data_IF_039382986992
#
_entry.id   IF_039382986992
#
_cell.length_a   1.000
_cell.length_b   1.000
_cell.length_c   1.000
_cell.angle_alpha   90.00
_cell.angle_beta   90.00
_cell.angle_gamma   90.00
#
_symmetry.space_group_name_H-M   'P 1'
#
loop_
_entity.id
_entity.type
_entity.pdbx_description
1 polymer ?
#
# COMPACT_ATOMS: atom_id res chain seq x y z
N UNK A 1 1.99 22.91 -11.63
CA UNK A 1 1.54 22.33 -11.47
C UNK A 1 2.69 21.67 -9.80
N UNK A 2 1.69 21.39 -8.94
CA UNK A 2 2.68 20.89 -7.64
C UNK A 2 3.27 19.49 -7.50
N UNK A 3 4.42 19.24 -7.68
CA UNK A 3 4.95 18.25 -7.69
C UNK A 3 4.26 17.14 -6.42
N UNK A 4 3.20 15.88 -6.96
CA UNK A 4 3.07 15.17 -5.73
C UNK A 4 3.85 15.04 -4.57
N UNK A 5 3.68 15.01 -3.53
CA UNK A 5 4.71 14.68 -2.10
C UNK A 5 5.29 13.08 -2.75
N UNK A 6 6.25 13.44 -2.44
CA UNK A 6 6.97 12.17 -2.32
C UNK A 6 7.29 11.36 -0.99
N UNK A 7 6.66 10.11 -0.70
CA UNK A 7 6.96 9.81 0.43
C UNK A 7 8.61 8.62 0.28
N UNK A 8 9.31 8.77 1.62
CA UNK A 8 10.73 8.50 1.04
C UNK A 8 11.24 7.83 2.47
N UNK A 9 11.28 6.33 2.64
CA UNK A 9 11.67 5.44 3.76
C UNK A 9 13.35 4.66 3.65
N UNK A 10 14.19 5.55 4.83
CA UNK A 10 15.65 4.95 4.69
C UNK A 10 15.38 3.44 4.91
N UNK A 11 15.45 2.25 4.22
CA UNK A 11 15.71 1.46 5.37
C UNK A 11 16.81 1.19 6.40
N UNK A 12 16.68 0.22 7.46
CA UNK A 12 17.59 -0.03 8.69
C UNK A 12 19.15 -0.93 7.79
N UNK A 13 19.12 -0.23 6.12
CA UNK A 13 20.48 -0.54 6.18
C UNK A 13 21.82 -0.03 6.25
N UNK A 14 20.93 0.68 7.71
CA UNK A 14 22.14 2.22 7.95
C UNK A 14 24.07 1.12 8.61
N UNK A 15 24.04 -0.05 8.55
CA UNK A 15 25.23 -0.63 8.63
C UNK A 15 26.02 -0.60 7.49
N UNK A 16 25.70 -0.83 6.19
CA UNK A 16 26.61 -0.62 5.14
C UNK A 16 26.79 0.70 4.82
N UNK A 17 27.50 0.47 3.64
CA UNK A 17 28.29 2.07 2.84
C UNK A 17 27.29 2.17 2.13
N UNK A 18 27.36 3.95 2.59
CA UNK A 18 26.57 4.76 1.70
C UNK A 18 26.10 5.09 0.46
N UNK A 19 27.13 3.94 -0.34
CA UNK A 19 26.41 3.82 -2.25
C UNK A 19 25.82 2.63 -2.07
N UNK A 20 25.31 1.31 -0.26
CA UNK A 20 24.17 0.74 -0.79
C UNK A 20 23.70 0.78 -0.01
N UNK A 21 23.33 1.66 0.71
CA UNK A 21 22.12 1.97 1.53
C UNK A 21 20.65 1.86 0.24
N UNK A 22 19.57 2.16 0.70
CA UNK A 22 18.36 2.01 0.15
C UNK A 22 17.31 2.43 0.47
N UNK A 23 16.17 3.08 -0.25
CA UNK A 23 14.92 3.96 0.08
C UNK A 23 14.15 3.54 -0.33
N UNK A 24 12.96 2.85 0.47
CA UNK A 24 11.47 2.84 -0.03
C UNK A 24 10.85 4.11 -0.03
N UNK A 25 10.58 4.27 -1.54
CA UNK A 25 10.06 5.65 -2.69
C UNK A 25 8.06 4.91 -2.71
N UNK A 26 7.31 5.66 -1.99
CA UNK A 26 6.09 5.67 -2.69
C UNK A 26 5.77 7.13 -3.18
N UNK A 27 5.08 7.16 -4.56
CA UNK A 27 4.46 8.56 -4.53
C UNK A 27 2.80 7.91 -5.42
N UNK A 28 2.14 8.90 -5.88
CA UNK A 28 0.94 8.90 -6.37
C UNK A 28 1.61 9.19 -7.89
N UNK A 29 0.51 8.33 -8.99
CA UNK A 29 0.58 8.74 -10.31
C UNK A 29 -0.39 9.96 -10.57
N UNK A 30 -0.66 10.33 -11.62
CA UNK A 30 -1.37 11.46 -11.78
C UNK A 30 -3.01 11.16 -12.44
N UNK A 31 -2.61 9.64 -12.14
CA UNK A 31 -3.87 8.01 -12.75
C UNK A 31 -4.29 7.64 -11.49
N UNK A 32 -4.44 7.70 -10.73
CA UNK A 32 -4.78 7.38 -9.29
C UNK A 32 -4.24 5.99 -8.99
N UNK A 33 -3.04 5.90 -9.22
CA UNK A 33 -1.82 4.77 -9.18
C UNK A 33 -1.18 4.70 -8.58
N UNK A 34 -0.57 3.79 -8.15
CA UNK A 34 0.94 4.12 -6.79
C UNK A 34 1.85 3.53 -7.32
N UNK A 35 3.38 4.21 -7.63
CA UNK A 35 4.32 4.00 -7.93
C UNK A 35 4.81 2.97 -6.22
N UNK A 36 5.64 2.29 -6.54
CA UNK A 36 6.20 2.10 -5.61
C UNK A 36 7.90 1.30 -6.31
N UNK A 37 8.80 2.01 -5.30
CA UNK A 37 10.87 2.32 -5.90
C UNK A 37 11.37 1.51 -4.85
N UNK A 38 12.41 0.98 -5.15
CA UNK A 38 14.05 1.05 -4.10
C UNK A 38 14.50 1.85 -4.89
N UNK A 39 15.35 3.01 -3.87
CA UNK A 39 16.01 3.71 -4.57
C UNK A 39 17.24 4.23 -4.08
N UNK A 40 18.57 4.47 -4.16
CA UNK A 40 19.39 5.09 -3.25
C UNK A 40 19.01 6.08 -2.39
N UNK A 41 19.56 5.82 -0.90
CA UNK A 41 19.91 6.70 -0.14
C UNK A 41 19.27 8.20 -0.62
N UNK A 42 20.00 8.57 -1.66
CA UNK A 42 19.69 10.13 -2.25
C UNK A 42 19.70 10.22 -3.66
N UNK A 43 19.08 9.41 -4.13
CA UNK A 43 18.77 8.72 -5.62
C UNK A 43 17.42 9.12 -5.99
N UNK A 44 17.42 8.53 -7.01
CA UNK A 44 16.07 8.69 -7.93
C UNK A 44 16.21 7.56 -8.84
N UNK A 45 15.29 6.61 -8.95
CA UNK A 45 15.12 5.23 -9.54
C UNK A 45 13.95 5.18 -10.79
N UNK A 46 14.74 4.88 -12.17
CA UNK A 46 13.23 4.47 -12.98
C UNK A 46 12.95 3.43 -12.69
N UNK A 47 13.28 2.58 -11.87
CA UNK A 47 13.00 1.16 -11.85
C UNK A 47 11.94 1.02 -10.44
N UNK A 48 10.84 1.25 -10.76
CA UNK A 48 9.51 0.84 -9.69
C UNK A 48 8.78 0.02 -10.69
N UNK A 49 7.70 -0.33 -9.68
CA UNK A 49 6.37 -1.08 -9.97
C UNK A 49 5.10 -0.18 -9.64
N UNK A 50 4.70 0.01 -10.58
CA UNK A 50 3.13 0.51 -10.86
C UNK A 50 1.90 -0.44 -9.89
N UNK A 51 1.39 0.17 -9.78
CA UNK A 51 0.72 -0.46 -8.45
C UNK A 51 -1.29 0.39 -8.99
N UNK A 52 -1.87 -0.69 -10.10
CA UNK A 52 -2.98 -0.03 -10.59
C UNK A 52 -3.53 -0.48 -9.41
N UNK A 53 -4.64 0.43 -9.67
CA UNK A 53 -6.52 0.70 -8.77
C UNK A 53 -7.22 0.58 -9.67
N UNK A 54 -7.31 0.10 -10.59
CA UNK A 54 -8.54 -0.02 -11.39
C UNK A 54 -7.81 -1.32 -12.33
N UNK A 55 -9.03 -2.06 -13.52
CA UNK A 55 -8.53 -3.32 -14.45
C UNK A 55 -8.36 -4.58 -13.68
N UNK A 56 -7.91 -5.45 -14.51
CA UNK A 56 -7.25 -6.72 -14.20
C UNK A 56 -6.10 -7.01 -13.21
N UNK A 57 -5.53 -5.99 -13.33
CA UNK A 57 -4.59 -6.25 -12.33
C UNK A 57 -4.29 -5.82 -10.94
N UNK A 58 -5.78 -5.04 -10.45
CA UNK A 58 -6.62 -4.72 -9.14
C UNK A 58 -7.14 -5.88 -8.44
N UNK A 59 -8.09 -6.64 -9.66
CA UNK A 59 -8.64 -8.26 -9.41
C UNK A 59 -7.56 -9.00 -8.95
N UNK A 60 -6.51 -9.45 -9.21
CA UNK A 60 -5.70 -10.56 -8.97
C UNK A 60 -4.87 -10.11 -7.61
N UNK A 61 -5.17 -9.06 -6.88
CA UNK A 61 -4.44 -8.89 -5.49
C UNK A 61 -5.61 -7.54 -5.20
N UNK A 62 -6.63 -7.78 -4.67
CA UNK A 62 -7.70 -6.87 -3.85
C UNK A 62 -6.86 -6.97 -2.40
N UNK A 63 -7.31 -5.32 -2.51
CA UNK A 63 -6.58 -4.60 -0.87
C UNK A 63 -5.21 -4.65 -1.61
N UNK A 64 -3.97 -4.73 -1.97
CA UNK A 64 -2.84 -4.49 -2.34
C UNK A 64 -2.54 -2.88 -2.34
N UNK A 65 -3.34 -2.05 -3.78
CA UNK A 65 -3.53 -0.63 -3.44
C UNK A 65 -3.95 0.01 -2.19
N UNK A 66 -5.01 -0.30 -1.36
CA UNK A 66 -5.41 0.24 -0.59
C UNK A 66 -3.95 0.48 0.71
N UNK A 67 -3.48 -0.70 0.94
CA UNK A 67 -2.65 -1.20 1.64
C UNK A 67 -0.93 -0.58 1.18
N UNK A 68 -0.71 0.14 0.06
CA UNK A 68 0.26 1.34 -0.38
C UNK A 68 -0.27 2.70 -0.07
N UNK A 69 -1.43 2.76 -0.36
CA UNK A 69 -2.10 4.06 0.00
C UNK A 69 -1.30 4.81 1.82
N UNK A 70 -1.84 3.33 2.62
CA UNK A 70 -1.71 3.75 3.78
C UNK A 70 -0.45 3.59 4.19
N UNK A 71 0.83 2.67 3.63
CA UNK A 71 1.93 2.69 3.99
C UNK A 71 2.75 4.38 3.61
N UNK A 72 2.43 4.73 2.03
CA UNK A 72 2.55 6.13 1.89
C UNK A 72 1.77 7.24 2.80
N UNK A 73 0.68 7.04 3.17
CA UNK A 73 0.21 7.78 4.92
C UNK A 73 1.07 8.29 5.70
N UNK A 74 1.69 6.35 5.90
CA UNK A 74 2.37 6.49 7.36
C UNK A 74 4.07 7.13 7.00
N UNK A 75 4.31 7.35 5.85
CA UNK A 75 5.57 7.33 5.63
C UNK A 75 5.70 9.13 5.30
N UNK A 76 4.98 10.07 4.99
CA UNK A 76 4.42 10.77 4.97
C UNK A 76 3.87 11.97 6.47
N UNK A 77 3.52 11.22 7.61
CA UNK A 77 3.07 10.99 8.71
C UNK A 77 4.64 11.49 9.91
N UNK A 78 4.96 10.40 8.97
CA UNK A 78 6.89 10.26 10.33
C UNK A 78 7.58 11.25 9.75
N UNK A 79 7.53 11.63 8.26
CA UNK A 79 8.65 12.92 7.52
C UNK A 79 8.15 14.25 8.33
N UNK A 80 6.87 14.14 8.67
CA UNK A 80 6.00 15.63 9.21
C UNK A 80 6.42 15.23 10.73
N UNK A 81 7.34 14.36 11.15
CA UNK A 81 7.13 14.17 12.91
C UNK A 81 6.01 13.90 13.74
N UNK A 82 4.65 13.12 12.62
CA UNK A 82 3.53 13.31 13.02
C UNK A 82 3.96 11.29 13.44
N UNK A 83 3.10 10.80 14.45
CA UNK A 83 2.54 9.75 14.42
C UNK A 83 1.47 9.30 14.16
N UNK A 84 1.00 8.52 13.27
CA UNK A 84 -0.04 8.02 12.81
C UNK A 84 -1.26 7.63 13.35
N UNK A 85 -1.94 8.72 13.29
CA UNK A 85 -3.09 8.13 15.00
C UNK A 85 -4.50 7.52 14.44
N UNK A 86 -4.44 6.67 13.14
CA UNK A 86 -5.55 6.11 12.56
C UNK A 86 -5.26 5.17 11.53
N UNK A 87 -4.42 3.65 12.26
CA UNK A 87 -4.72 2.52 12.15
C UNK A 87 -5.67 1.93 12.56
N UNK A 88 -6.82 1.21 11.53
CA UNK A 88 -7.56 0.72 12.11
C UNK A 88 -7.01 -0.56 12.80
N UNK A 89 -7.89 -1.19 14.02
CA UNK A 89 -7.32 -2.11 15.12
C UNK A 89 -7.30 -3.41 14.36
N UNK A 90 -6.75 -3.86 14.72
CA UNK A 90 -7.09 -5.73 14.44
C UNK A 90 -8.85 -6.11 14.30
N UNK A 91 -8.93 -5.01 16.04
CA UNK A 91 -10.94 -5.50 16.10
C UNK A 91 -11.33 -4.90 15.34
N UNK A 92 -11.15 -3.43 14.71
CA UNK A 92 -12.19 -2.17 13.68
C UNK A 92 -12.04 -3.40 12.07
N UNK A 93 -10.52 -3.94 11.93
CA UNK A 93 -10.64 -5.04 10.76
C UNK A 93 -11.90 -5.89 10.79
N UNK A 94 -11.80 -6.84 11.98
CA UNK A 94 -12.47 -7.74 12.04
C UNK A 94 -14.45 -7.62 12.51
N UNK A 95 -14.55 -6.06 12.67
CA UNK A 95 -15.83 -5.66 12.72
C UNK A 95 -16.53 -5.26 11.65
N UNK A 96 -15.61 -4.73 10.60
CA UNK A 96 -15.91 -4.31 8.82
C UNK A 96 -16.14 -5.63 8.42
N UNK A 97 -15.20 -6.75 9.02
CA UNK A 97 -15.11 -8.03 7.97
C UNK A 97 -16.53 -9.18 8.70
N UNK A 98 -16.51 -8.75 9.64
CA UNK A 98 -18.25 -9.37 10.48
C UNK A 98 -19.45 -8.85 9.89
N UNK A 99 -19.35 -7.54 9.56
CA UNK A 99 -20.38 -6.52 8.61
C UNK A 99 -20.90 -6.73 7.51
N UNK A 100 -19.35 -6.85 6.79
CA UNK A 100 -19.62 -7.37 5.41
C UNK A 100 -19.80 -8.91 5.21
N UNK A 101 -19.68 -10.03 6.06
CA UNK A 101 -20.41 -11.07 6.27
C UNK A 101 -21.51 -11.38 6.04
N UNK A 102 -22.16 -10.86 7.13
CA UNK A 102 -23.28 -10.50 7.56
C UNK A 102 -24.22 -9.73 6.37
N UNK A 103 -23.59 -9.19 5.81
CA UNK A 103 -24.62 -8.38 4.41
C UNK A 103 -24.70 -8.88 3.53
N UNK A 104 -23.25 -10.00 2.78
CA UNK A 104 -23.15 -10.92 1.89
C UNK A 104 -23.06 -12.13 2.58
N UNK A 105 -24.20 -12.97 3.00
CA UNK A 105 -23.99 -14.60 3.32
C UNK A 105 -23.84 -15.56 2.47
N UNK A 106 -24.08 -15.41 1.34
CA UNK A 106 -24.37 -16.28 -0.10
C UNK A 106 -22.60 -15.73 -0.47
N UNK A 107 -21.51 -15.47 -0.50
CA UNK A 107 -20.30 -14.79 -0.43
C UNK A 107 -19.03 -15.24 0.19
N UNK A 108 -18.00 -16.23 -0.21
CA UNK A 108 -16.91 -16.21 0.97
C UNK A 108 -16.12 -16.69 -0.38
N UNK A 109 -14.98 -16.28 0.69
CA UNK A 109 -13.66 -16.52 -0.25
C UNK A 109 -13.13 -17.71 -0.01
N UNK A 110 -12.44 -17.49 -1.39
CA UNK A 110 -12.39 -19.61 -1.77
C UNK A 110 -11.09 -19.74 -1.36
N UNK A 111 -10.10 -19.24 -1.05
CA UNK A 111 -8.71 -19.74 -0.24
C UNK A 111 -7.96 -19.25 -0.92
N UNK A 112 -7.83 -18.84 -1.97
CA UNK A 112 -6.77 -18.80 -3.15
C UNK A 112 -6.49 -17.18 -3.47
N UNK A 113 -7.81 -16.63 -4.22
CA UNK A 113 -7.63 -15.35 -5.07
C UNK A 113 -8.96 -14.32 -4.83
N UNK A 114 -10.33 -15.16 -4.63
CA UNK A 114 -11.43 -14.40 -5.43
C UNK A 114 -12.61 -14.32 -4.05
N UNK A 115 -13.33 -13.95 -3.87
CA UNK A 115 -14.97 -14.00 -3.37
C UNK A 115 -15.72 -14.35 -4.26
N UNK A 116 -16.32 -15.74 -4.23
CA UNK A 116 -16.74 -16.68 -4.84
C UNK A 116 -18.22 -16.44 -4.18
N UNK A 117 -19.69 -16.24 -4.83
CA UNK A 117 -20.84 -17.07 -4.46
C UNK A 117 -20.87 -18.23 -3.97
N UNK A 118 -21.25 -19.07 -2.75
CA UNK A 118 -21.45 -20.34 -2.79
C UNK A 118 -23.07 -20.38 -3.24
N UNK A 119 -22.17 -21.63 -4.33
CA UNK A 119 -23.85 -22.28 -4.50
C UNK A 119 -24.42 -22.96 -3.63
N UNK A 120 -24.74 -23.04 -2.95
CA UNK A 120 -25.81 -23.42 -1.88
C UNK A 120 -27.48 -23.67 -2.39
#
# INVERSE_FOLDING_TARGET
>A
MTEAPKAMYLTDDRDFPVDQQHALVIFPGGNGDWYVQVAPRHGQTTRGVRISTSGGAEMHCPGLGPAIADAYRAMIAAQRGEARKDVATRADLERELGAWRSAFPSHRFDGFFDVVESSD
#
